data_IF_756853208572
#
_entry.id   IF_756853208572
#
_cell.length_a   1.000
_cell.length_b   1.000
_cell.length_c   1.000
_cell.angle_alpha   90.00
_cell.angle_beta   90.00
_cell.angle_gamma   90.00
#
_symmetry.space_group_name_H-M   'P 1'
#
loop_
_entity.id
_entity.type
_entity.pdbx_description
1 polymer ?
#
# COMPACT_ATOMS: atom_id res chain seq x y z
N UNK A 1 -17.80 -23.15 -9.07
CA UNK A 1 -16.73 -22.65 -8.21
C UNK A 1 -16.29 -21.10 -7.89
N UNK A 2 -16.26 -21.02 -6.56
CA UNK A 2 -15.73 -20.07 -6.46
C UNK A 2 -14.61 -19.70 -6.45
N UNK A 3 -13.38 -19.46 -7.01
CA UNK A 3 -12.50 -19.11 -6.77
C UNK A 3 -12.21 -18.31 -5.22
N UNK A 4 -11.35 -19.43 -3.98
CA UNK A 4 -11.03 -18.46 -3.03
C UNK A 4 -10.07 -17.29 -2.88
N UNK A 5 -10.81 -16.01 -3.37
CA UNK A 5 -10.18 -14.67 -3.84
C UNK A 5 -9.61 -14.87 -1.95
N UNK A 6 -8.13 -14.68 -1.76
CA UNK A 6 -8.08 -14.30 -0.88
C UNK A 6 -7.89 -13.06 -0.93
N UNK A 7 -8.17 -12.45 -0.20
CA UNK A 7 -7.86 -10.70 0.38
C UNK A 7 -6.44 -10.61 -0.13
N UNK A 8 -6.20 -9.55 -0.84
CA UNK A 8 -4.77 -9.64 -1.19
C UNK A 8 -4.50 -8.04 -0.64
N UNK A 9 -2.99 -7.95 0.08
CA UNK A 9 -2.53 -6.30 0.42
C UNK A 9 -1.08 -6.35 -0.41
N UNK A 10 -1.18 -5.22 -1.56
CA UNK A 10 0.41 -4.95 -1.81
C UNK A 10 0.84 -3.84 -0.88
N UNK A 11 2.20 -3.95 -0.56
CA UNK A 11 2.81 -3.18 -0.08
C UNK A 11 3.81 -2.35 -0.91
N UNK A 12 3.49 -0.96 -1.12
CA UNK A 12 4.52 -0.20 -2.21
C UNK A 12 5.42 1.03 -1.33
N UNK A 13 6.74 0.98 -1.89
CA UNK A 13 7.26 2.47 -1.33
C UNK A 13 7.31 3.47 -2.11
N UNK A 14 7.28 4.55 -1.40
CA UNK A 14 7.06 6.05 -2.06
C UNK A 14 8.97 7.05 -2.22
N UNK A 15 8.57 7.21 -3.59
CA UNK A 15 9.88 7.77 -3.06
C UNK A 15 10.98 8.08 -4.73
N UNK A 16 11.79 8.88 -5.06
CA UNK A 16 12.40 9.06 -6.44
C UNK A 16 12.36 7.51 -7.30
N UNK A 17 11.62 7.46 -8.50
CA UNK A 17 11.93 6.41 -9.22
C UNK A 17 14.01 6.35 -9.54
N UNK A 18 14.22 5.19 -8.62
CA UNK A 18 15.51 5.25 -8.40
C UNK A 18 15.67 3.28 -9.04
N UNK A 19 15.72 2.98 -9.73
CA UNK A 19 16.24 1.49 -10.01
C UNK A 19 15.89 0.80 -11.09
N UNK A 20 16.31 0.00 -12.01
CA UNK A 20 15.52 -0.66 -12.89
C UNK A 20 14.25 -1.74 -12.38
N UNK A 21 12.78 -0.89 -12.23
CA UNK A 21 11.99 -1.21 -11.76
C UNK A 21 11.11 -2.46 -12.72
N UNK A 22 10.54 -3.22 -12.56
CA UNK A 22 10.24 -4.31 -13.57
C UNK A 22 8.89 -3.84 -13.92
N UNK A 23 8.49 -3.69 -15.66
CA UNK A 23 7.72 -3.01 -15.95
C UNK A 23 6.23 -3.76 -15.36
N UNK A 24 5.46 -2.96 -15.20
CA UNK A 24 4.04 -2.53 -15.39
C UNK A 24 3.56 -1.71 -14.44
N UNK A 25 2.92 -0.59 -14.39
CA UNK A 25 2.42 0.78 -13.62
C UNK A 25 2.02 0.31 -12.78
N UNK A 26 2.73 0.41 -11.07
CA UNK A 26 2.20 0.56 -10.16
C UNK A 26 1.52 1.79 -9.82
N UNK A 27 1.22 2.60 -10.25
CA UNK A 27 0.23 3.35 -10.34
C UNK A 27 -1.39 2.91 -10.54
N UNK A 28 -1.11 2.05 -11.23
CA UNK A 28 -2.39 1.35 -11.78
C UNK A 28 -3.00 0.15 -10.42
N UNK A 29 -1.88 -0.69 -9.73
CA UNK A 29 -2.07 -1.08 -8.56
C UNK A 29 -3.02 0.04 -7.49
N UNK A 30 -2.49 1.25 -7.73
CA UNK A 30 -3.26 2.10 -6.79
C UNK A 30 -4.54 2.32 -6.87
N UNK A 31 -4.54 2.66 -8.20
CA UNK A 31 -5.69 3.14 -9.17
C UNK A 31 -7.08 2.50 -9.05
N UNK A 32 -6.60 0.90 -8.88
CA UNK A 32 -7.48 -0.20 -9.14
C UNK A 32 -7.66 -0.85 -7.76
N UNK A 33 -7.30 -0.16 -6.58
CA UNK A 33 -7.36 -0.68 -5.30
C UNK A 33 -8.57 -0.46 -4.88
N UNK A 34 -8.88 -1.37 -3.86
CA UNK A 34 -10.49 -0.81 -3.54
C UNK A 34 -10.24 -0.32 -2.01
N UNK A 35 -8.99 -0.21 -1.65
CA UNK A 35 -8.54 0.85 -0.82
C UNK A 35 -6.96 0.52 -0.66
N UNK A 36 -6.57 2.38 -0.27
CA UNK A 36 -5.62 2.80 -0.12
C UNK A 36 -5.17 3.32 1.50
N UNK A 37 -3.76 1.96 1.99
CA UNK A 37 -3.95 2.74 3.26
C UNK A 37 -2.57 3.62 3.37
N UNK A 38 -2.69 4.62 4.33
CA UNK A 38 -1.71 5.04 4.02
C UNK A 38 -0.56 5.13 5.70
N UNK A 39 0.79 4.36 5.46
CA UNK A 39 1.28 4.49 6.96
C UNK A 39 2.13 6.10 7.26
N UNK A 40 2.03 5.78 8.19
CA UNK A 40 3.09 7.17 8.91
C UNK A 40 3.91 7.93 7.79
N UNK A 41 4.15 9.63 7.93
CA UNK A 41 5.59 9.78 7.07
C UNK A 41 5.41 10.33 5.96
N UNK A 42 4.25 10.76 5.11
CA UNK A 42 3.81 11.55 4.38
C UNK A 42 3.37 10.53 2.85
N UNK A 43 3.19 9.45 2.83
CA UNK A 43 2.58 8.40 1.55
C UNK A 43 1.92 9.17 1.02
N UNK A 44 0.39 9.92 2.16
CA UNK A 44 -0.30 10.09 2.27
C UNK A 44 -1.02 11.31 0.19
N UNK A 45 -0.35 11.86 0.28
CA UNK A 45 0.06 12.68 -0.32
C UNK A 45 -0.87 12.75 -1.82
N UNK A 46 0.63 11.32 -2.11
CA UNK A 46 0.86 10.16 -3.39
C UNK A 46 -0.32 9.49 -3.61
N UNK A 47 -1.53 8.93 -2.30
CA UNK A 47 -2.19 7.83 -2.48
C UNK A 47 -2.95 9.41 -3.17
N UNK A 48 -3.49 10.16 -2.47
CA UNK A 48 -4.46 11.16 -3.12
C UNK A 48 -4.46 11.99 -4.51
N UNK A 49 -3.11 11.43 -4.92
CA UNK A 49 -2.99 11.89 -6.16
C UNK A 49 -3.40 10.65 -7.57
N UNK A 50 -2.87 8.95 -6.80
CA UNK A 50 -3.32 8.22 -7.80
C UNK A 50 -4.67 7.53 -7.70
N UNK A 51 -5.45 7.98 -6.28
CA UNK A 51 -6.60 7.05 -5.97
C UNK A 51 -7.57 8.23 -5.43
N UNK A 52 -9.14 8.12 -5.43
CA UNK A 52 -9.79 8.50 -5.18
C UNK A 52 -9.97 8.67 -3.59
N UNK A 53 -10.32 9.68 -3.42
CA UNK A 53 -9.75 10.35 -1.90
C UNK A 53 -10.89 9.51 -0.98
N UNK A 54 -12.13 8.76 -1.13
CA UNK A 54 -12.99 8.50 -0.53
C UNK A 54 -12.12 6.53 -0.14
N UNK A 55 -11.38 6.61 -1.00
CA UNK A 55 -10.50 4.66 -0.60
C UNK A 55 -9.45 4.90 -0.05
N UNK A 56 -9.11 6.09 0.36
CA UNK A 56 -7.34 6.82 0.97
C UNK A 56 -8.12 6.70 2.44
N UNK A 57 -7.18 5.52 3.54
CA UNK A 57 -6.76 5.53 4.71
C UNK A 57 -5.89 5.74 5.38
N UNK A 58 -5.75 6.41 6.77
CA UNK A 58 -4.71 6.50 6.99
C UNK A 58 -4.75 5.48 8.34
N UNK A 59 -3.80 4.97 8.36
CA UNK A 59 -3.25 3.87 9.59
C UNK A 59 -1.89 4.03 10.07
N UNK A 60 -1.85 4.10 11.44
CA UNK A 60 -0.62 3.84 12.70
C UNK A 60 -0.01 2.80 12.36
N UNK A 61 1.38 2.08 12.95
CA UNK A 61 1.71 0.89 13.45
C UNK A 61 0.97 0.81 14.65
N UNK A 62 -0.10 0.93 15.27
CA UNK A 62 -0.70 0.90 16.48
C UNK A 62 -2.11 -0.02 15.77
N UNK A 63 -2.66 0.67 15.02
CA UNK A 63 -3.71 0.27 14.60
C UNK A 63 -3.58 -0.64 13.36
N UNK A 64 -2.62 -0.44 12.41
CA UNK A 64 -2.55 -1.28 10.92
C UNK A 64 -2.86 -2.46 11.01
N UNK A 65 -2.87 -3.60 12.10
CA UNK A 65 -3.06 -4.75 12.48
C UNK A 65 -4.76 -4.84 12.20
N UNK A 66 -5.31 -4.03 13.08
CA UNK A 66 -6.93 -3.84 13.39
C UNK A 66 -7.37 -3.83 11.76
N UNK A 67 -7.05 -2.56 11.70
CA UNK A 67 -7.57 -1.75 10.12
C UNK A 67 -7.90 -3.19 8.98
N UNK A 68 -6.38 -3.61 8.82
CA UNK A 68 -6.17 -4.29 7.69
C UNK A 68 -6.86 -5.39 7.62
N UNK A 69 -6.87 -6.07 9.23
CA UNK A 69 -7.41 -7.17 9.28
C UNK A 69 -9.62 -7.05 9.18
N UNK A 70 -9.86 -6.00 9.76
CA UNK A 70 -11.42 -5.80 9.29
C UNK A 70 -11.62 -5.22 8.07
N UNK A 71 -10.80 -4.78 7.03
CA UNK A 71 -11.33 -4.66 5.72
C UNK A 71 -11.18 -6.32 5.17
N UNK A 72 -10.16 -6.65 5.23
CA UNK A 72 -9.60 -8.29 4.85
C UNK A 72 -11.27 -9.22 5.15
N UNK A 73 -11.66 -9.09 6.25
CA UNK A 73 -12.96 -9.52 6.73
C UNK A 73 -14.10 -9.00 6.38
N UNK A 74 -14.44 -8.29 5.48
CA UNK A 74 -15.69 -7.32 4.88
C UNK A 74 -15.75 -8.21 3.41
N UNK A 75 -14.48 -8.71 2.97
CA UNK A 75 -14.48 -9.42 1.97
C UNK A 75 -14.17 -9.22 0.32
N UNK A 76 -13.85 -7.75 0.60
CA UNK A 76 -13.56 -6.97 -0.46
C UNK A 76 -12.87 -8.07 -2.11
N UNK A 77 -13.94 -6.85 -3.05
CA UNK A 77 -13.50 -7.63 -4.47
C UNK A 77 -12.57 -7.31 -5.05
N UNK A 78 -11.44 -6.77 -4.30
CA UNK A 78 -10.11 -6.11 -5.27
C UNK A 78 -8.72 -6.09 -4.17
N UNK A 79 -7.78 -5.85 -4.28
CA UNK A 79 -6.88 -5.51 -3.30
C UNK A 79 -7.11 -4.03 -2.37
N UNK A 80 -6.49 -4.18 -1.51
CA UNK A 80 -5.66 -3.09 -0.80
C UNK A 80 -4.24 -2.83 -1.14
N UNK A 81 -3.83 -1.54 -1.50
CA UNK A 81 -2.55 -1.15 -1.74
C UNK A 81 -2.20 -0.47 0.53
N UNK A 82 -1.00 -0.73 0.69
CA UNK A 82 -0.13 -0.39 1.87
C UNK A 82 1.23 0.89 1.30
N UNK A 83 0.88 2.27 1.68
CA UNK A 83 1.78 3.10 0.65
C UNK A 83 2.37 3.30 2.59
N UNK A 84 4.35 3.32 2.10
CA UNK A 84 5.05 3.55 3.31
C UNK A 84 6.01 4.43 2.47
N UNK A 85 6.58 5.40 3.08
CA UNK A 85 7.65 6.10 2.61
C UNK A 85 9.00 5.29 2.55
N UNK A 86 9.80 5.78 1.49
CA UNK A 86 11.22 4.91 1.18
C UNK A 86 10.98 3.23 0.78
N UNK A 87 11.89 2.68 1.30
CA UNK A 87 11.97 1.20 0.90
C UNK A 87 10.86 0.24 2.28
N UNK A 88 10.18 -0.29 1.86
CA UNK A 88 9.49 -1.26 2.79
C UNK A 88 10.02 -1.88 3.59
N UNK A 89 11.45 -2.53 3.25
CA UNK A 89 12.54 -3.61 3.72
C UNK A 89 12.99 -2.80 4.78
N UNK A 90 13.29 -1.35 4.46
CA UNK A 90 13.85 -1.07 5.75
C UNK A 90 12.91 -0.08 7.14
N UNK A 91 11.89 -0.09 6.64
CA UNK A 91 10.76 0.21 7.71
C UNK A 91 10.71 -0.59 9.27
N UNK A 92 10.93 -0.34 10.12
CA UNK A 92 11.15 -1.70 11.13
C UNK A 92 9.67 -1.54 12.09
N UNK A 93 8.84 -0.33 11.99
CA UNK A 93 7.22 -0.26 12.51
C UNK A 93 6.09 -0.80 11.49
N UNK A 94 6.31 -0.94 9.94
CA UNK A 94 6.04 -1.88 9.20
C UNK A 94 6.08 -2.98 9.56
N UNK A 95 7.80 -3.64 9.51
CA UNK A 95 7.88 -5.35 9.54
C UNK A 95 6.88 -5.85 11.11
N UNK A 96 7.15 -5.15 11.71
CA UNK A 96 6.34 -4.99 13.18
C UNK A 96 4.72 -5.47 12.84
N UNK A 97 4.71 -4.66 12.21
CA UNK A 97 2.81 -4.64 12.03
C UNK A 97 2.75 -5.93 10.42
N UNK A 98 3.25 -6.42 9.96
CA UNK A 98 3.65 -7.56 9.00
C UNK A 98 3.42 -8.51 9.64
N UNK A 99 4.37 -8.59 10.57
CA UNK A 99 4.44 -10.25 11.40
C UNK A 99 2.91 -10.29 12.06
N UNK A 100 2.46 -9.19 12.81
CA UNK A 100 1.08 -8.90 13.18
C UNK A 100 0.07 -9.76 12.40
N UNK A 101 0.16 -9.16 11.29
CA UNK A 101 -0.68 -9.80 10.04
C UNK A 101 -1.03 -10.84 10.10
N UNK A 102 0.57 -11.36 9.54
CA UNK A 102 0.75 -12.87 9.59
C UNK A 102 0.28 -13.58 10.37
N UNK A 103 -0.35 -13.51 11.81
CA UNK A 103 -0.33 -14.07 13.45
C UNK A 103 -1.68 -13.98 13.26
N UNK A 104 -2.55 -12.47 12.99
CA UNK A 104 -3.89 -12.74 13.06
C UNK A 104 -4.52 -12.81 11.97
N UNK A 105 -4.30 -12.72 10.72
CA UNK A 105 -5.03 -13.10 9.21
C UNK A 105 -4.57 -13.64 8.69
N UNK A 106 -3.76 -15.05 8.80
CA UNK A 106 -2.99 -15.86 8.18
C UNK A 106 -3.70 -15.99 6.44
N UNK A 107 -4.37 -16.09 5.79
CA UNK A 107 -5.44 -15.94 4.47
C UNK A 107 -5.29 -14.75 4.07
N UNK A 108 -4.46 -13.88 4.36
CA UNK A 108 -4.25 -12.91 3.90
C UNK A 108 -3.02 -12.96 3.11
N UNK A 109 -3.11 -12.32 1.74
CA UNK A 109 -1.89 -12.10 1.25
C UNK A 109 -1.54 -11.20 1.06
N UNK A 110 0.16 -10.83 1.29
CA UNK A 110 1.11 -9.99 1.83
C UNK A 110 1.72 -9.67 0.63
N UNK A 111 2.13 -9.10 -0.10
CA UNK A 111 2.83 -8.81 -0.98
C UNK A 111 3.83 -7.60 -1.21
N UNK A 112 5.35 -7.75 -0.76
CA UNK A 112 6.17 -6.47 -1.71
C UNK A 112 6.98 -6.23 -2.77
N UNK A 113 6.58 -6.17 -3.67
CA UNK A 113 6.94 -6.34 -4.84
C UNK A 113 8.68 -5.43 -4.87
N UNK A 114 9.53 -6.21 -5.06
CA UNK A 114 10.66 -5.82 -4.83
C UNK A 114 11.48 -5.03 -6.02
N UNK A 115 11.88 -3.91 -5.50
CA UNK A 115 12.35 -2.66 -6.80
C UNK A 115 11.07 -1.56 -6.72
N UNK A 116 10.22 -1.77 -6.24
CA UNK A 116 8.89 -0.65 -6.94
C UNK A 116 8.72 0.25 -6.31
N UNK A 117 8.41 1.38 -6.30
CA UNK A 117 9.18 2.61 -6.02
C UNK A 117 7.89 3.28 -6.56
N UNK A 118 6.49 3.97 -5.99
CA UNK A 118 6.02 5.06 -6.54
C UNK A 118 6.63 6.20 -6.31
N UNK A 119 6.48 7.11 -7.60
CA UNK A 119 6.67 7.96 -7.43
C UNK A 119 5.71 9.49 -7.05
N UNK A 120 6.19 10.15 -6.02
CA UNK A 120 5.20 11.34 -6.21
C UNK A 120 4.91 12.42 -7.48
N UNK A 121 4.31 12.88 -7.88
CA UNK A 121 4.05 13.66 -8.38
C UNK A 121 4.74 14.76 -8.54
N UNK A 122 5.34 14.72 -9.97
CA UNK A 122 6.14 15.74 -10.65
C UNK A 122 5.76 16.95 -9.74
N UNK A 123 6.10 17.67 -8.45
CA UNK A 123 5.77 19.63 -8.60
C UNK A 123 6.09 20.00 -9.62
N UNK A 124 4.83 20.53 -10.90
CA UNK A 124 5.85 21.33 -12.03
C UNK A 124 6.32 22.58 -11.17
N UNK A 125 8.12 22.84 -11.67
CA UNK A 125 8.57 23.73 -11.10
C UNK A 125 7.57 25.11 -11.06
N UNK A 126 7.02 25.45 -10.42
CA UNK A 126 6.62 26.94 -10.29
C UNK A 126 7.62 28.05 -10.69
N UNK A 127 7.40 28.20 -12.37
CA UNK A 127 8.19 29.10 -12.67
C UNK A 127 8.25 30.31 -12.21
N UNK A 128 9.33 30.47 -11.27
CA UNK A 128 10.08 31.57 -10.81
C UNK A 128 10.60 32.80 -11.74
#
# INVERSE_FOLDING_TARGET
MSEDVRPALVVLGTGPAGGPGTDGPVEALIAEADTVFTFPSGPESVALFYAEAWRVERVTPRDAVARVTAWAEQGPAGAAVLLVAGDPGADVALVAVLDGLARCHPDLDVRIPAGTRVAPPYRSPLIT
#
